data_IF_852193589256
#
_entry.id   IF_852193589256
#
_cell.length_a   1.000
_cell.length_b   1.000
_cell.length_c   1.000
_cell.angle_alpha   90.00
_cell.angle_beta   90.00
_cell.angle_gamma   90.00
#
_symmetry.space_group_name_H-M   'P 1'
#
loop_
_entity.id
_entity.type
_entity.pdbx_description
1 polymer ?
#
# COMPACT_ATOMS: atom_id res chain seq x y z
N UNK A 1 81.86 3.93 58.82
CA UNK A 1 81.24 4.67 58.66
C UNK A 1 81.99 5.32 57.27
N UNK A 2 81.31 5.38 56.57
CA UNK A 2 80.54 5.31 55.67
C UNK A 2 80.41 4.47 54.07
N UNK A 3 79.93 3.19 53.84
CA UNK A 3 79.36 3.06 52.98
C UNK A 3 78.79 3.43 51.41
N UNK A 4 79.49 4.46 50.47
CA UNK A 4 78.92 5.48 49.78
C UNK A 4 78.48 4.17 48.20
N UNK A 5 77.21 3.94 48.06
CA UNK A 5 77.23 2.94 46.76
C UNK A 5 77.77 3.04 45.60
N UNK A 6 77.98 2.42 44.41
CA UNK A 6 78.81 2.57 43.22
C UNK A 6 77.37 3.61 42.06
N UNK A 7 77.55 4.51 41.26
CA UNK A 7 76.95 5.27 40.74
C UNK A 7 76.44 4.90 39.65
N UNK A 8 76.77 3.63 39.58
CA UNK A 8 76.50 2.62 38.73
C UNK A 8 74.58 2.14 38.75
N UNK A 9 74.31 1.61 40.06
CA UNK A 9 73.38 1.36 40.31
C UNK A 9 72.54 2.22 40.11
N UNK A 10 72.65 3.62 40.62
CA UNK A 10 71.91 4.85 40.60
C UNK A 10 71.14 5.50 38.76
N UNK A 11 72.13 5.29 37.95
CA UNK A 11 71.67 5.15 36.42
C UNK A 11 70.57 4.22 36.62
N UNK A 12 71.12 2.42 36.53
CA UNK A 12 70.29 1.96 35.99
C UNK A 12 69.01 1.86 36.71
N UNK A 13 69.26 1.99 38.22
CA UNK A 13 67.30 2.08 38.64
C UNK A 13 66.80 3.83 38.00
N UNK A 14 67.24 4.72 38.04
CA UNK A 14 66.59 5.87 37.28
C UNK A 14 65.95 5.05 35.50
N UNK A 15 67.21 4.33 34.60
CA UNK A 15 66.33 4.57 33.77
C UNK A 15 65.31 3.23 33.90
N UNK A 16 64.90 1.79 34.93
CA UNK A 16 64.07 1.62 35.28
C UNK A 16 62.77 2.12 35.30
N UNK A 17 62.84 3.31 35.90
CA UNK A 17 61.88 4.06 36.36
C UNK A 17 61.17 4.65 35.62
N UNK A 18 62.27 4.93 34.56
CA UNK A 18 61.27 5.98 33.04
C UNK A 18 60.69 4.45 32.32
N UNK A 19 61.24 3.39 32.32
CA UNK A 19 61.10 2.79 31.38
C UNK A 19 59.32 2.27 31.99
N UNK A 20 59.42 2.07 33.35
CA UNK A 20 58.02 1.20 33.96
C UNK A 20 57.19 2.87 33.91
N UNK A 21 57.50 3.76 34.00
CA UNK A 21 56.58 4.87 33.34
C UNK A 21 56.05 4.84 32.10
N UNK A 22 57.07 4.64 31.39
CA UNK A 22 56.74 4.32 29.52
C UNK A 22 55.55 3.52 30.06
N UNK A 23 55.96 2.18 30.28
CA UNK A 23 55.06 0.83 30.08
C UNK A 23 53.86 1.45 30.35
N UNK A 24 53.54 2.23 31.84
CA UNK A 24 52.43 2.41 32.44
C UNK A 24 51.70 3.17 31.38
N UNK A 25 52.14 4.60 30.85
CA UNK A 25 51.18 5.24 29.56
C UNK A 25 50.86 4.74 28.56
N UNK A 26 52.03 3.46 28.07
CA UNK A 26 51.24 2.76 26.71
C UNK A 26 50.28 1.93 27.48
N UNK A 27 50.10 1.44 28.16
CA UNK A 27 49.09 0.92 28.86
C UNK A 27 47.75 1.01 28.99
N UNK A 28 47.99 2.86 29.64
CA UNK A 28 46.47 3.39 29.77
C UNK A 28 45.98 4.23 28.06
N UNK A 29 46.86 3.69 27.50
CA UNK A 29 46.69 4.52 26.37
C UNK A 29 45.86 3.50 25.55
N UNK A 30 46.56 2.23 25.64
CA UNK A 30 46.00 0.70 25.46
C UNK A 30 44.49 0.70 25.62
N UNK A 31 43.95 0.38 26.80
CA UNK A 31 43.11 0.65 27.68
C UNK A 31 42.25 1.79 27.27
N UNK A 32 42.41 2.79 27.12
CA UNK A 32 41.24 3.69 26.89
C UNK A 32 40.50 3.55 25.03
N UNK A 33 41.90 2.89 23.98
CA UNK A 33 41.71 3.09 22.60
C UNK A 33 40.59 1.94 22.71
N UNK A 34 40.79 0.66 23.68
CA UNK A 34 40.06 -0.22 23.66
C UNK A 34 38.58 -0.23 24.14
N UNK A 35 38.85 0.80 25.08
CA UNK A 35 37.13 1.32 25.22
C UNK A 35 36.54 2.14 24.96
N UNK A 36 36.97 3.34 23.80
CA UNK A 36 37.04 4.06 23.18
C UNK A 36 35.94 3.14 21.65
N UNK A 37 37.15 2.16 21.06
CA UNK A 37 36.56 1.28 20.14
C UNK A 37 35.47 0.32 20.32
N UNK A 38 35.33 -0.13 21.41
CA UNK A 38 33.69 -0.88 22.05
C UNK A 38 33.08 0.04 22.24
N UNK A 39 32.69 1.42 22.70
CA UNK A 39 31.79 2.63 22.46
C UNK A 39 31.29 2.60 21.06
N UNK A 40 32.44 2.89 20.29
CA UNK A 40 31.90 3.57 18.81
C UNK A 40 31.25 2.19 17.69
N UNK A 41 31.97 1.05 18.31
CA UNK A 41 30.90 -0.40 18.00
C UNK A 41 29.30 -0.38 18.15
N UNK A 42 29.21 -0.24 19.63
CA UNK A 42 28.10 -0.15 20.24
C UNK A 42 26.93 0.70 19.94
N UNK A 43 27.61 1.80 19.43
CA UNK A 43 27.00 3.25 19.21
C UNK A 43 26.40 2.84 17.70
N UNK A 44 27.45 2.53 17.03
CA UNK A 44 27.12 2.08 15.44
C UNK A 44 25.92 0.85 15.19
N UNK A 45 26.14 0.04 15.99
CA UNK A 45 25.22 -1.37 15.54
C UNK A 45 23.85 0.06 16.58
N UNK A 46 23.52 0.60 17.41
CA UNK A 46 22.34 1.07 18.07
C UNK A 46 22.07 2.08 16.90
N UNK A 47 22.73 3.12 15.98
CA UNK A 47 22.14 3.57 15.57
C UNK A 47 22.14 2.89 14.07
N UNK A 48 22.92 2.30 13.60
CA UNK A 48 21.92 1.26 12.34
C UNK A 48 20.72 0.40 12.75
N UNK A 49 20.62 -0.61 13.95
CA UNK A 49 19.37 -1.10 14.27
C UNK A 49 17.97 -0.12 14.34
N UNK A 50 18.71 1.32 15.20
CA UNK A 50 17.63 2.43 14.72
C UNK A 50 16.92 2.75 13.17
N UNK A 51 18.15 3.28 12.69
CA UNK A 51 17.59 3.40 10.98
C UNK A 51 17.03 2.11 10.57
N UNK A 52 17.77 0.96 10.81
CA UNK A 52 16.88 -0.23 10.11
C UNK A 52 15.39 -0.20 10.94
N UNK A 53 15.01 -0.24 11.77
CA UNK A 53 14.02 -0.42 12.66
C UNK A 53 13.15 1.01 11.73
N UNK A 54 13.20 1.96 11.85
CA UNK A 54 12.46 3.10 11.27
C UNK A 54 12.34 2.53 10.41
N UNK A 55 12.93 2.33 9.17
CA UNK A 55 12.80 2.22 7.69
C UNK A 55 11.36 0.82 7.22
N UNK A 56 11.54 -0.06 8.55
CA UNK A 56 10.98 -1.30 8.69
C UNK A 56 9.49 -0.78 8.94
N UNK A 57 9.60 -0.01 10.07
CA UNK A 57 8.22 0.48 10.30
C UNK A 57 7.73 1.21 8.98
N UNK A 58 8.67 2.36 8.66
CA UNK A 58 7.87 3.31 7.60
C UNK A 58 7.52 2.39 6.62
N UNK A 59 8.03 1.37 6.34
CA UNK A 59 7.46 0.59 5.38
C UNK A 59 6.31 -0.26 5.10
N UNK A 60 6.82 -0.69 6.34
CA UNK A 60 5.09 -1.55 6.66
C UNK A 60 3.75 -0.27 6.93
N UNK A 61 3.82 0.52 7.53
CA UNK A 61 3.30 1.80 7.90
C UNK A 61 2.78 2.01 5.93
N UNK A 62 3.03 2.43 5.09
CA UNK A 62 2.72 2.35 3.65
C UNK A 62 2.17 1.31 3.25
N UNK A 63 2.40 0.23 3.08
CA UNK A 63 1.90 -1.21 2.97
C UNK A 63 0.70 -0.90 3.04
N UNK A 64 0.08 -1.19 4.80
CA UNK A 64 -0.80 -1.10 5.94
C UNK A 64 -1.87 0.09 5.06
N UNK A 65 -1.09 0.99 4.94
CA UNK A 65 -1.63 1.86 4.34
C UNK A 65 -2.72 1.70 2.91
N UNK A 66 -1.73 0.94 2.11
CA UNK A 66 -2.25 0.85 0.80
C UNK A 66 -3.24 -0.20 0.67
N UNK A 67 -3.16 -1.38 1.75
CA UNK A 67 -3.82 -2.59 1.40
C UNK A 67 -4.90 -2.94 2.56
N UNK A 68 -4.80 -2.43 3.81
CA UNK A 68 -5.73 -2.77 5.10
C UNK A 68 -6.20 -1.25 5.13
N UNK A 69 -5.91 -0.05 5.23
CA UNK A 69 -5.88 1.27 6.14
C UNK A 69 -6.53 2.00 4.78
N UNK A 70 -7.24 3.20 5.26
CA UNK A 70 -7.97 4.30 4.14
C UNK A 70 -7.27 4.21 2.53
N UNK A 71 -6.17 3.93 2.62
CA UNK A 71 -5.48 4.16 1.11
C UNK A 71 -6.07 2.87 0.34
N UNK A 72 -6.50 1.74 0.99
CA UNK A 72 -6.91 0.51 0.52
C UNK A 72 -7.99 0.95 -0.70
N UNK A 73 -7.71 -0.28 -2.15
CA UNK A 73 -8.79 0.47 -2.89
C UNK A 73 -10.56 -0.15 -2.02
N UNK A 74 -11.22 0.55 -2.97
CA UNK A 74 -12.67 0.09 -2.49
C UNK A 74 -12.79 -1.28 -3.12
N UNK A 75 -13.80 -2.45 -1.97
CA UNK A 75 -13.95 -3.46 -2.89
C UNK A 75 -14.98 -3.53 -3.15
N UNK A 76 -15.55 -4.61 -4.66
CA UNK A 76 -16.91 -4.63 -4.79
C UNK A 76 -17.89 -5.21 -3.59
N UNK A 77 -19.09 -5.02 -3.36
CA UNK A 77 -20.16 -5.40 -2.68
C UNK A 77 -20.31 -6.94 -2.68
N UNK A 78 -20.90 -7.09 -1.52
CA UNK A 78 -21.36 -8.41 -1.39
C UNK A 78 -22.16 -8.71 -2.58
N UNK A 79 -22.39 -10.37 -2.94
CA UNK A 79 -23.45 -10.21 -3.68
C UNK A 79 -24.94 -10.60 -3.29
N UNK A 80 -24.90 -10.72 -1.75
CA UNK A 80 -26.13 -11.24 -1.08
C UNK A 80 -26.63 -9.65 -0.88
N UNK A 81 -25.75 -8.70 -1.57
CA UNK A 81 -26.70 -7.28 -1.82
C UNK A 81 -27.59 -7.22 -2.99
N UNK A 82 -28.16 -8.15 -3.82
CA UNK A 82 -28.41 -8.61 -4.99
C UNK A 82 -30.30 -9.04 -4.50
N UNK A 83 -30.11 -9.91 -3.02
CA UNK A 83 -30.98 -10.78 -2.68
C UNK A 83 -31.26 -12.05 -3.66
N UNK A 84 -30.52 -11.96 -4.67
CA UNK A 84 -30.67 -13.26 -5.81
C UNK A 84 -31.96 -12.98 -6.45
N UNK A 85 -32.98 -11.76 -6.24
CA UNK A 85 -34.19 -11.67 -6.97
C UNK A 85 -34.08 -10.37 -8.20
N UNK A 86 -35.24 -10.40 -8.99
CA UNK A 86 -35.77 -9.74 -9.82
C UNK A 86 -35.79 -8.00 -8.83
N UNK A 87 -34.91 -6.74 -9.59
CA UNK A 87 -35.04 -5.71 -8.97
C UNK A 87 -35.42 -4.51 -10.39
N UNK A 88 -36.64 -4.22 -9.95
CA UNK A 88 -37.52 -3.11 -10.68
C UNK A 88 -36.93 -1.22 -9.90
N UNK A 89 -36.93 -0.80 -11.76
CA UNK A 89 -36.39 0.94 -11.23
C UNK A 89 -36.55 1.60 -12.16
N UNK A 90 -36.29 2.39 -12.16
CA UNK A 90 -35.94 3.91 -13.39
C UNK A 90 -34.58 4.34 -13.69
N UNK A 91 -34.40 4.68 -14.53
CA UNK A 91 -32.89 5.50 -15.44
C UNK A 91 -34.05 6.85 -16.12
N UNK A 92 -33.33 7.57 -15.73
CA UNK A 92 -33.38 9.23 -16.34
C UNK A 92 -32.32 9.41 -16.83
N UNK A 93 -32.71 9.96 -18.43
CA UNK A 93 -31.83 9.71 -19.56
C UNK A 93 -32.24 11.54 -20.00
N UNK A 94 -31.61 12.89 -19.41
CA UNK A 94 -31.99 14.09 -19.61
C UNK A 94 -33.72 13.94 -19.41
N UNK A 95 -34.44 14.35 -20.24
CA UNK A 95 -36.36 14.18 -19.80
C UNK A 95 -36.80 13.15 -20.20
N UNK A 96 -36.01 11.54 -20.25
CA UNK A 96 -36.51 10.37 -20.52
C UNK A 96 -36.55 9.77 -19.65
N UNK A 97 -37.27 9.25 -18.84
CA UNK A 97 -37.83 7.95 -18.10
C UNK A 97 -37.78 6.82 -18.51
N UNK A 98 -36.93 5.61 -18.24
CA UNK A 98 -36.92 4.51 -18.43
C UNK A 98 -36.92 3.56 -17.79
N UNK A 99 -38.10 2.81 -17.54
CA UNK A 99 -38.84 1.46 -16.44
C UNK A 99 -37.43 0.42 -17.13
N UNK A 100 -36.67 -0.19 -16.00
CA UNK A 100 -35.62 -0.79 -16.11
C UNK A 100 -36.18 -2.28 -15.23
N UNK A 101 -35.17 -3.09 -15.12
CA UNK A 101 -35.15 -4.68 -14.71
C UNK A 101 -33.92 -5.34 -14.55
N UNK A 102 -33.74 -6.04 -13.83
CA UNK A 102 -32.10 -5.91 -13.16
C UNK A 102 -32.35 -7.33 -12.24
N UNK A 103 -31.45 -8.65 -13.20
CA UNK A 103 -32.05 -9.87 -12.87
C UNK A 103 -30.82 -10.42 -11.63
N UNK A 104 -30.91 -10.10 -10.28
CA UNK A 104 -30.07 -10.34 -9.22
C UNK A 104 -29.99 -12.12 -9.49
N UNK A 105 -30.63 -13.00 -9.87
CA UNK A 105 -30.47 -14.39 -9.58
C UNK A 105 -29.56 -14.96 -10.33
N UNK A 106 -29.61 -14.44 -12.16
CA UNK A 106 -28.84 -14.42 -13.24
C UNK A 106 -27.43 -13.57 -13.25
N UNK A 107 -27.05 -12.46 -12.21
CA UNK A 107 -25.80 -11.99 -12.08
C UNK A 107 -26.09 -10.81 -11.08
N UNK A 108 -26.20 -12.04 -9.71
CA UNK A 108 -26.19 -11.35 -8.64
C UNK A 108 -25.12 -10.26 -8.14
N UNK A 109 -23.71 -10.82 -8.29
CA UNK A 109 -22.52 -9.48 -8.15
C UNK A 109 -22.73 -8.41 -8.91
N UNK A 110 -23.05 -8.38 -10.72
CA UNK A 110 -23.56 -7.39 -10.97
C UNK A 110 -24.68 -6.42 -10.62
N UNK A 111 -25.47 -6.72 -10.25
CA UNK A 111 -26.95 -6.47 -9.50
C UNK A 111 -26.29 -6.01 -7.90
N UNK A 112 -25.50 -6.46 -7.33
CA UNK A 112 -25.15 -6.04 -6.07
C UNK A 112 -24.11 -4.51 -6.16
N UNK A 113 -23.93 -4.66 -6.77
CA UNK A 113 -22.56 -3.58 -7.57
C UNK A 113 -23.77 -2.22 -7.71
N UNK A 114 -24.81 -2.74 -9.08
CA UNK A 114 -25.44 -1.22 -9.54
C UNK A 114 -26.24 -1.05 -8.51
N UNK A 115 -26.47 -1.55 -7.43
CA UNK A 115 -27.83 -1.39 -6.29
C UNK A 115 -27.03 -0.70 -5.31
N UNK A 116 -25.51 -0.90 -4.98
CA UNK A 116 -24.52 -0.22 -4.06
C UNK A 116 -24.11 0.54 -4.62
N UNK A 117 -23.67 1.16 -5.70
CA UNK A 117 -23.76 2.09 -6.68
C UNK A 117 -24.33 3.61 -6.54
N UNK A 118 -26.22 2.92 -6.86
CA UNK A 118 -27.38 3.50 -7.00
C UNK A 118 -27.70 4.37 -5.44
N UNK A 119 -27.21 3.47 -4.30
CA UNK A 119 -27.60 4.27 -3.18
C UNK A 119 -26.74 4.80 -2.52
N UNK A 120 -25.44 5.11 -2.89
CA UNK A 120 -24.29 6.01 -2.99
C UNK A 120 -24.73 7.08 -4.05
N UNK A 121 -25.48 7.12 -4.82
CA UNK A 121 -26.06 8.27 -5.47
C UNK A 121 -24.63 8.65 -6.56
N UNK A 122 -23.59 7.39 -7.02
CA UNK A 122 -22.49 7.39 -7.88
C UNK A 122 -23.16 8.06 -9.24
N UNK A 123 -24.65 7.60 -10.04
CA UNK A 123 -24.42 7.53 -11.26
C UNK A 123 -25.47 9.36 -11.53
N UNK A 124 -25.51 10.09 -10.41
CA UNK A 124 -26.09 11.13 -9.86
C UNK A 124 -25.25 12.15 -10.91
N UNK A 125 -26.09 13.08 -12.03
CA UNK A 125 -25.08 13.79 -12.90
C UNK A 125 -24.46 12.90 -13.74
N UNK A 126 -24.23 11.73 -13.94
CA UNK A 126 -23.00 11.18 -14.83
C UNK A 126 -23.54 11.29 -16.31
N UNK A 127 -22.65 11.22 -17.07
CA UNK A 127 -22.79 11.28 -18.50
C UNK A 127 -22.49 10.47 -19.53
N UNK A 128 -23.72 9.88 -20.47
CA UNK A 128 -23.42 8.69 -21.35
C UNK A 128 -22.48 9.40 -22.33
N UNK A 129 -20.95 8.80 -22.49
CA UNK A 129 -20.06 9.52 -22.80
C UNK A 129 -19.88 8.71 -24.77
N UNK A 130 -20.55 7.69 -24.69
CA UNK A 130 -20.18 6.65 -25.86
C UNK A 130 -21.95 6.01 -26.65
N UNK A 131 -22.40 6.59 -27.67
CA UNK A 131 -23.38 6.60 -28.25
C UNK A 131 -22.88 5.77 -29.47
N UNK A 132 -23.28 4.63 -29.91
CA UNK A 132 -23.17 4.00 -31.60
C UNK A 132 -24.17 3.78 -32.08
N UNK A 133 -23.90 3.82 -33.83
CA UNK A 133 -24.98 3.57 -34.42
C UNK A 133 -24.12 2.73 -35.92
N UNK A 134 -25.32 1.13 -35.83
CA UNK A 134 -24.57 0.31 -36.76
C UNK A 134 -24.68 -1.32 -35.61
N UNK A 135 -23.83 -2.02 -36.32
CA UNK A 135 -24.38 -3.72 -35.91
C UNK A 135 -24.07 -3.70 -34.32
N UNK A 136 -23.39 -2.57 -33.66
CA UNK A 136 -23.52 -2.56 -32.89
C UNK A 136 -23.63 -1.33 -31.65
N UNK A 137 -25.07 -1.27 -31.92
CA UNK A 137 -25.91 0.03 -31.62
C UNK A 137 -26.11 -0.21 -29.89
N UNK A 138 -25.19 0.79 -28.76
CA UNK A 138 -25.14 0.57 -27.57
C UNK A 138 -24.85 2.51 -27.39
N UNK A 139 -25.75 2.43 -25.98
CA UNK A 139 -25.61 3.62 -24.95
C UNK A 139 -24.82 3.09 -24.15
N UNK A 140 -23.32 3.81 -23.56
CA UNK A 140 -22.46 3.39 -22.23
C UNK A 140 -22.80 4.60 -21.65
N UNK A 141 -22.99 4.60 -20.43
CA UNK A 141 -23.02 6.02 -19.88
C UNK A 141 -22.59 5.20 -17.98
N UNK A 142 -22.33 6.06 -17.29
CA UNK A 142 -21.58 5.54 -15.84
C UNK A 142 -20.26 5.92 -15.19
N UNK A 143 -19.67 6.99 -16.34
CA UNK A 143 -18.03 7.36 -15.94
C UNK A 143 -18.75 8.63 -15.14
N UNK A 144 -17.94 8.63 -14.11
CA UNK A 144 -18.22 10.19 -13.82
C UNK A 144 -17.41 11.22 -14.11
N UNK A 145 -16.10 10.87 -15.09
CA UNK A 145 -15.48 11.64 -15.98
C UNK A 145 -15.78 11.64 -17.18
N UNK A 146 -16.83 10.97 -17.36
CA UNK A 146 -17.27 11.40 -18.71
C UNK A 146 -16.12 10.80 -19.89
N UNK A 147 -14.87 10.72 -19.74
CA UNK A 147 -13.69 10.13 -20.47
C UNK A 147 -13.60 8.55 -20.83
N UNK A 148 -14.67 7.25 -20.45
CA UNK A 148 -14.79 6.50 -20.96
C UNK A 148 -13.78 5.41 -20.15
N UNK A 149 -12.96 5.88 -19.36
CA UNK A 149 -11.83 5.42 -18.27
C UNK A 149 -12.69 5.48 -16.64
N UNK A 150 -13.60 6.31 -16.32
CA UNK A 150 -13.79 6.19 -14.94
C UNK A 150 -14.27 4.28 -14.38
N UNK A 151 -14.96 4.56 -13.55
CA UNK A 151 -15.47 3.45 -12.59
C UNK A 151 -15.44 3.65 -11.03
N UNK A 152 -16.21 3.06 -10.42
CA UNK A 152 -16.13 3.14 -8.72
C UNK A 152 -15.17 2.29 -8.27
N UNK A 153 -13.77 2.88 -8.84
CA UNK A 153 -12.51 2.10 -8.33
C UNK A 153 -12.39 0.65 -7.93
N UNK A 154 -12.84 -0.29 -8.63
CA UNK A 154 -13.01 -1.68 -8.12
C UNK A 154 -13.33 -2.05 -9.11
N UNK A 155 -12.77 -3.49 -9.62
CA UNK A 155 -13.44 -4.44 -10.31
C UNK A 155 -14.14 -5.54 -9.93
N UNK A 156 -14.94 -6.36 -10.42
CA UNK A 156 -15.44 -7.65 -9.90
C UNK A 156 -15.48 -8.95 -10.97
N UNK A 157 -15.90 -10.06 -10.80
CA UNK A 157 -15.84 -10.70 -11.61
C UNK A 157 -16.64 -12.32 -10.66
N UNK A 158 -16.89 -13.03 -11.31
CA UNK A 158 -17.25 -13.53 -12.88
C UNK A 158 -17.82 -12.83 -13.60
N UNK A 159 -17.88 -12.48 -15.17
CA UNK A 159 -18.78 -12.48 -16.02
C UNK A 159 -20.13 -12.97 -15.54
N UNK A 160 -21.24 -12.49 -15.55
CA UNK A 160 -22.28 -13.17 -14.90
C UNK A 160 -23.65 -12.95 -16.01
N UNK A 161 -24.39 -13.68 -16.67
CA UNK A 161 -25.50 -13.82 -17.65
C UNK A 161 -24.96 -13.01 -18.97
N UNK A 162 -23.98 -13.70 -19.50
CA UNK A 162 -23.43 -12.83 -20.75
C UNK A 162 -24.25 -14.46 -21.96
N UNK A 163 -24.89 -13.85 -22.96
CA UNK A 163 -24.86 -14.75 -24.00
C UNK A 163 -23.95 -14.98 -24.56
N UNK A 164 -24.36 -16.76 -25.17
CA UNK A 164 -22.85 -17.29 -25.42
C UNK A 164 -22.31 -16.77 -27.02
N UNK A 165 -23.27 -15.84 -27.52
CA UNK A 165 -23.16 -15.47 -29.09
C UNK A 165 -22.76 -13.71 -29.18
N UNK A 166 -21.87 -13.17 -27.87
CA UNK A 166 -22.01 -11.99 -27.43
C UNK A 166 -23.42 -11.01 -28.23
N UNK A 167 -24.59 -11.46 -28.70
CA UNK A 167 -25.42 -10.63 -29.02
C UNK A 167 -26.34 -10.06 -27.88
N UNK A 168 -26.53 -8.96 -27.57
CA UNK A 168 -26.98 -8.48 -26.58
C UNK A 168 -28.65 -7.57 -27.49
N UNK A 169 -29.56 -8.15 -27.30
CA UNK A 169 -31.10 -7.74 -27.86
C UNK A 169 -31.42 -6.23 -27.42
N UNK A 170 -32.01 -5.95 -28.15
CA UNK A 170 -32.15 -3.96 -27.46
C UNK A 170 -33.19 -4.18 -26.72
N UNK A 171 -32.97 -3.04 -25.43
CA UNK A 171 -33.26 -3.12 -24.54
C UNK A 171 -32.38 -4.06 -22.99
N UNK A 172 -31.24 -4.62 -23.95
CA UNK A 172 -30.17 -5.48 -22.87
C UNK A 172 -29.32 -4.19 -21.63
N UNK A 173 -29.40 -4.51 -20.42
CA UNK A 173 -28.86 -3.91 -19.85
C UNK A 173 -27.47 -4.90 -19.78
N UNK A 174 -26.40 -4.02 -19.99
CA UNK A 174 -25.07 -5.38 -19.29
C UNK A 174 -24.18 -4.22 -18.95
N UNK A 175 -22.94 -4.91 -17.91
CA UNK A 175 -21.99 -4.12 -17.65
C UNK A 175 -20.65 -3.94 -18.43
N UNK A 176 -20.29 -2.71 -18.70
CA UNK A 176 -19.43 -2.90 -19.87
C UNK A 176 -17.71 -3.12 -18.74
N UNK A 177 -16.82 -3.49 -19.91
CA UNK A 177 -15.56 -3.80 -18.84
C UNK A 177 -14.15 -3.67 -19.79
N UNK A 178 -13.50 -3.42 -19.37
CA UNK A 178 -11.97 -3.08 -20.18
C UNK A 178 -11.56 -4.38 -20.40
N UNK A 179 -11.04 -4.66 -21.24
CA UNK A 179 -10.40 -5.90 -22.44
C UNK A 179 -8.97 -6.16 -21.63
#
# INVERSE_FOLDING_TARGET
MEFRPPAKEMFVVNSDKVRRAQLREFQARQTLHHSVAARLRRDQYIWSFSAVAAIVLASLGLWAYGTIGAGAPPKAPDEELSEYREWTGNIVLGDTSLDISLDGAAAPQAVATVVSLINEGFYDATSCHRLTTGDMAVVQCGDPLGFGFGGPGYTFGPVENAPADDVYPAGTLAMARAA
#
